data_IF_472397583122
#
_entry.id   IF_472397583122
#
_cell.length_a   1.000
_cell.length_b   1.000
_cell.length_c   1.000
_cell.angle_alpha   90.00
_cell.angle_beta   90.00
_cell.angle_gamma   90.00
#
_symmetry.space_group_name_H-M   'P 1'
#
loop_
_entity.id
_entity.type
_entity.pdbx_description
1 polymer ?
#
# COMPACT_ATOMS: atom_id res chain seq x y z
N UNK A 1 -3.72 -28.79 17.35
CA UNK A 1 -3.69 -30.47 18.29
C UNK A 1 -1.88 -30.13 17.72
N UNK A 2 -1.64 -31.31 16.95
CA UNK A 2 -0.36 -31.64 16.40
C UNK A 2 0.27 -30.39 15.82
N UNK A 3 0.05 -29.42 14.89
CA UNK A 3 0.30 -28.18 14.52
C UNK A 3 1.05 -27.26 15.72
N UNK A 4 -0.37 -27.31 16.28
CA UNK A 4 0.15 -26.62 18.01
C UNK A 4 1.38 -26.75 18.64
N UNK A 5 1.52 -28.18 18.68
CA UNK A 5 2.25 -29.02 19.28
C UNK A 5 3.20 -28.70 18.80
N UNK A 6 3.62 -28.58 17.50
CA UNK A 6 5.05 -28.45 16.67
C UNK A 6 5.86 -26.81 17.04
N UNK A 7 4.73 -25.55 18.25
CA UNK A 7 5.68 -24.55 17.94
C UNK A 7 5.51 -24.32 19.49
N UNK A 8 4.45 -25.06 20.47
CA UNK A 8 4.38 -25.25 21.41
C UNK A 8 5.63 -26.12 22.01
N UNK A 9 6.99 -25.11 22.41
CA UNK A 9 8.40 -25.70 22.66
C UNK A 9 9.01 -25.69 23.88
N UNK A 10 7.36 -25.20 24.97
CA UNK A 10 7.61 -25.45 26.39
C UNK A 10 8.13 -27.18 27.07
N UNK A 11 8.11 -28.53 26.19
CA UNK A 11 8.52 -29.19 26.44
C UNK A 11 9.97 -29.06 26.15
N UNK A 12 11.35 -29.55 27.13
CA UNK A 12 12.68 -29.70 27.16
C UNK A 12 13.49 -30.58 26.38
N UNK A 13 12.97 -31.60 25.78
CA UNK A 13 13.14 -33.09 24.96
C UNK A 13 12.40 -33.12 23.27
N UNK A 14 11.53 -32.79 23.60
CA UNK A 14 10.92 -32.77 21.85
C UNK A 14 10.96 -31.54 20.88
N UNK A 15 11.87 -30.41 21.83
CA UNK A 15 11.53 -29.04 21.46
C UNK A 15 13.02 -28.82 20.52
N UNK A 16 13.48 -29.73 20.67
CA UNK A 16 15.30 -29.79 19.24
C UNK A 16 14.74 -30.08 18.12
N UNK A 17 14.00 -31.38 17.85
CA UNK A 17 13.75 -31.48 16.66
C UNK A 17 12.14 -30.63 16.23
N UNK A 18 11.56 -30.36 16.92
CA UNK A 18 10.46 -29.26 16.54
C UNK A 18 11.14 -27.77 15.66
N UNK A 19 12.17 -27.46 16.92
CA UNK A 19 12.67 -25.97 16.23
C UNK A 19 13.49 -26.25 14.90
N UNK A 20 14.65 -27.44 15.01
CA UNK A 20 15.32 -27.69 13.46
C UNK A 20 14.30 -28.44 12.36
N UNK A 21 12.94 -28.61 13.06
CA UNK A 21 12.26 -28.80 11.45
C UNK A 21 11.72 -27.57 10.75
N UNK A 22 11.42 -26.40 11.79
CA UNK A 22 10.96 -25.04 11.80
C UNK A 22 12.20 -24.48 11.08
N UNK A 23 13.20 -24.72 11.39
CA UNK A 23 14.61 -24.34 10.60
C UNK A 23 14.86 -24.66 9.27
N UNK A 24 15.01 -25.44 9.51
CA UNK A 24 14.89 -26.66 8.48
C UNK A 24 13.73 -26.18 6.95
N UNK A 25 12.66 -26.31 7.14
CA UNK A 25 11.26 -25.56 6.19
C UNK A 25 11.63 -24.12 5.43
N UNK A 26 12.28 -23.09 7.08
CA UNK A 26 12.67 -22.31 6.55
C UNK A 26 13.80 -21.92 5.65
N UNK A 27 14.74 -22.68 5.83
CA UNK A 27 15.86 -22.55 5.38
C UNK A 27 15.84 -23.13 3.53
N UNK A 28 14.67 -24.33 3.70
CA UNK A 28 14.00 -25.07 2.37
C UNK A 28 13.80 -23.43 1.59
N UNK A 29 12.29 -22.70 1.91
CA UNK A 29 11.76 -21.71 1.69
C UNK A 29 12.33 -20.79 1.69
N UNK A 30 13.29 -20.42 2.01
CA UNK A 30 14.76 -18.77 2.09
C UNK A 30 15.29 -19.72 0.12
N UNK A 31 15.88 -20.54 0.82
CA UNK A 31 16.77 -20.95 -0.58
C UNK A 31 16.21 -21.21 -1.93
N UNK A 32 14.83 -21.06 -1.97
CA UNK A 32 14.19 -21.48 -3.18
C UNK A 32 13.44 -20.04 -3.82
N UNK A 33 13.58 -18.86 -2.59
CA UNK A 33 13.80 -17.25 -3.35
C UNK A 33 15.13 -16.82 -4.16
N UNK A 34 16.34 -17.58 -3.85
CA UNK A 34 17.81 -17.15 -4.34
C UNK A 34 17.92 -18.41 -5.49
N UNK A 35 17.19 -19.46 -6.09
CA UNK A 35 16.94 -20.54 -7.09
C UNK A 35 16.51 -19.81 -8.64
N UNK A 36 17.14 -20.38 -9.24
CA UNK A 36 16.07 -20.26 -10.50
C UNK A 36 15.23 -21.28 -11.11
N UNK A 37 14.12 -21.24 -11.20
CA UNK A 37 13.62 -22.52 -11.55
C UNK A 37 13.48 -22.89 -12.80
N UNK A 38 13.77 -23.60 -13.19
CA UNK A 38 13.68 -23.98 -15.06
C UNK A 38 12.47 -25.33 -14.88
N UNK A 39 11.50 -25.55 -13.93
CA UNK A 39 10.80 -26.73 -13.79
C UNK A 39 9.64 -26.31 -13.10
N UNK A 40 8.27 -26.90 -13.57
CA UNK A 40 7.28 -26.37 -12.74
C UNK A 40 7.15 -27.15 -11.57
N UNK A 41 7.48 -28.38 -11.28
CA UNK A 41 7.59 -29.47 -10.36
C UNK A 41 7.89 -28.89 -8.95
N UNK A 42 9.50 -28.47 -9.15
CA UNK A 42 10.30 -27.91 -8.12
C UNK A 42 9.51 -26.46 -7.50
N UNK A 43 8.89 -25.63 -8.27
CA UNK A 43 8.17 -24.11 -8.15
C UNK A 43 6.47 -24.70 -6.93
N UNK A 44 6.23 -25.72 -7.66
CA UNK A 44 5.10 -26.11 -6.79
C UNK A 44 5.51 -26.71 -5.02
N UNK A 45 6.57 -27.81 -5.50
CA UNK A 45 7.26 -27.88 -4.05
C UNK A 45 7.07 -27.05 -3.79
N UNK A 46 8.51 -26.04 -3.66
CA UNK A 46 8.92 -24.79 -2.99
C UNK A 46 7.29 -23.60 -2.46
N UNK A 47 6.71 -23.81 -3.66
CA UNK A 47 5.34 -23.12 -3.06
C UNK A 47 4.51 -24.18 -1.90
N UNK A 48 4.41 -25.57 -1.87
CA UNK A 48 4.05 -26.20 -0.83
C UNK A 48 4.81 -25.69 0.37
N UNK A 49 5.89 -25.56 0.40
CA UNK A 49 6.97 -25.57 1.79
C UNK A 49 6.65 -24.10 2.22
N UNK A 50 6.27 -23.04 1.25
CA UNK A 50 5.93 -21.90 1.40
C UNK A 50 4.26 -21.85 2.31
N UNK A 51 3.54 -22.47 1.74
CA UNK A 51 2.27 -22.82 2.64
C UNK A 51 2.05 -23.54 3.32
N UNK A 52 3.30 -24.34 3.72
CA UNK A 52 3.24 -24.87 5.18
C UNK A 52 3.78 -24.01 5.68
N UNK A 53 4.95 -23.31 5.91
CA UNK A 53 4.63 -22.18 6.89
C UNK A 53 3.57 -21.13 7.36
N UNK A 54 2.97 -21.11 6.21
CA UNK A 54 1.84 -20.30 6.32
C UNK A 54 1.16 -21.24 7.71
N UNK A 55 0.61 -22.39 7.14
CA UNK A 55 -0.23 -22.98 8.39
C UNK A 55 0.33 -23.20 9.44
N UNK A 56 1.61 -23.14 9.75
CA UNK A 56 2.63 -23.61 10.65
C UNK A 56 2.50 -22.14 11.71
N UNK A 57 2.61 -21.47 11.28
CA UNK A 57 2.38 -19.60 11.88
C UNK A 57 1.39 -19.52 12.12
N UNK A 58 0.18 -20.04 11.48
CA UNK A 58 -1.09 -19.84 11.69
C UNK A 58 -1.61 -20.57 13.28
N UNK A 59 -0.90 -21.68 13.07
CA UNK A 59 -1.32 -22.45 13.91
C UNK A 59 -0.73 -22.21 15.62
N UNK A 60 0.26 -21.84 15.39
CA UNK A 60 0.91 -21.02 16.12
C UNK A 60 0.07 -19.92 16.97
N UNK A 61 -0.58 -19.47 16.29
CA UNK A 61 -0.80 -18.06 17.20
C UNK A 61 -2.15 -18.38 18.75
N UNK A 62 -2.07 -17.88 19.49
CA UNK A 62 -3.00 -17.84 20.68
C UNK A 62 -2.15 -17.44 21.73
N UNK A 63 -2.89 -15.79 21.75
CA UNK A 63 -3.89 -15.32 21.02
C UNK A 63 -2.91 -14.28 19.92
N UNK A 64 -1.51 -14.48 20.30
CA UNK A 64 -0.40 -14.22 19.14
C UNK A 64 0.41 -14.99 18.81
N UNK A 65 1.34 -14.80 17.91
CA UNK A 65 2.31 -16.11 17.25
C UNK A 65 3.31 -15.57 18.12
N UNK A 66 4.45 -16.82 18.22
CA UNK A 66 5.16 -17.41 19.30
C UNK A 66 6.84 -16.07 18.33
N UNK A 67 7.37 -16.07 19.35
CA UNK A 67 8.88 -15.36 19.07
C UNK A 67 9.98 -15.90 18.16
N UNK A 68 9.58 -17.48 17.75
CA UNK A 68 9.99 -18.08 17.18
C UNK A 68 9.41 -17.78 15.61
N UNK A 69 8.02 -17.70 15.74
CA UNK A 69 7.25 -17.13 14.41
C UNK A 69 7.56 -16.35 13.62
N UNK A 70 7.70 -15.38 14.78
CA UNK A 70 7.80 -13.70 14.55
C UNK A 70 9.15 -13.96 13.56
N UNK A 71 10.55 -14.10 14.31
CA UNK A 71 11.94 -14.19 13.63
C UNK A 71 11.77 -15.01 12.15
N UNK A 72 10.53 -16.21 11.95
CA UNK A 72 10.46 -17.22 10.40
C UNK A 72 9.87 -15.87 9.85
N UNK A 73 8.85 -15.35 9.86
CA UNK A 73 8.04 -14.61 9.17
C UNK A 73 9.26 -13.34 8.84
N UNK A 74 9.75 -12.69 9.43
CA UNK A 74 10.38 -11.37 9.55
C UNK A 74 11.59 -11.86 8.11
N UNK A 75 12.55 -13.05 8.58
CA UNK A 75 13.16 -13.63 7.21
C UNK A 75 12.84 -14.20 5.77
N UNK A 76 11.71 -14.33 6.04
CA UNK A 76 10.74 -15.06 5.10
C UNK A 76 10.63 -13.38 4.14
N UNK A 77 9.41 -12.69 4.82
CA UNK A 77 9.66 -11.47 4.14
C UNK A 77 10.53 -10.56 3.94
N UNK A 78 11.85 -10.64 4.21
CA UNK A 78 13.05 -9.88 4.25
C UNK A 78 13.53 -10.81 2.51
N UNK A 79 13.18 -12.09 2.76
CA UNK A 79 14.00 -12.98 1.56
C UNK A 79 12.87 -12.12 0.49
N UNK A 80 11.66 -12.25 0.92
CA UNK A 80 10.83 -12.08 -0.53
C UNK A 80 10.82 -10.32 -1.18
N UNK A 81 11.46 -9.68 -0.02
CA UNK A 81 11.25 -8.14 -0.46
C UNK A 81 12.93 -8.07 -1.71
N UNK A 82 13.47 -9.29 -1.20
CA UNK A 82 15.06 -9.16 -1.74
C UNK A 82 14.80 -9.78 -3.03
N UNK A 83 14.32 -10.68 -2.98
CA UNK A 83 14.28 -11.97 -4.32
C UNK A 83 13.20 -10.45 -5.40
N UNK A 84 12.16 -10.20 -5.09
CA UNK A 84 10.91 -9.08 -5.73
C UNK A 84 12.61 -7.87 -6.44
N UNK A 85 13.34 -7.60 -5.38
CA UNK A 85 14.16 -6.27 -5.84
C UNK A 85 15.10 -6.72 -6.86
N UNK A 86 16.16 -8.21 -6.56
CA UNK A 86 16.70 -8.62 -7.22
C UNK A 86 15.96 -9.08 -8.79
N UNK A 87 14.94 -9.44 -8.89
CA UNK A 87 14.06 -10.08 -10.23
C UNK A 87 14.12 -8.51 -10.90
N UNK A 88 13.45 -6.84 -10.64
CA UNK A 88 13.33 -6.01 -10.89
C UNK A 88 14.95 -5.11 -11.43
N UNK A 89 15.70 -5.69 -10.87
CA UNK A 89 17.22 -5.23 -11.37
C UNK A 89 17.75 -6.15 -12.67
N UNK A 90 17.53 -7.11 -12.71
CA UNK A 90 18.27 -8.53 -13.35
C UNK A 90 17.27 -8.35 -14.87
N UNK A 91 16.32 -7.72 -15.23
CA UNK A 91 15.93 -7.81 -16.63
C UNK A 91 15.34 -9.13 -16.51
N UNK A 92 15.85 -10.36 -16.35
CA UNK A 92 15.32 -11.42 -16.56
C UNK A 92 14.00 -11.92 -15.92
N UNK A 93 13.08 -12.56 -16.13
CA UNK A 93 11.95 -13.53 -16.15
C UNK A 93 12.48 -14.43 -14.62
N UNK A 94 12.63 -14.58 -13.87
CA UNK A 94 12.52 -15.46 -13.38
C UNK A 94 10.97 -16.00 -12.89
N UNK A 95 10.62 -16.95 -12.93
CA UNK A 95 9.46 -17.56 -12.59
C UNK A 95 9.16 -17.85 -11.03
N UNK A 96 9.47 -16.63 -10.30
CA UNK A 96 9.36 -17.28 -8.63
C UNK A 96 8.07 -16.72 -8.53
N UNK A 97 7.13 -16.32 -9.00
CA UNK A 97 5.80 -16.71 -8.65
C UNK A 97 4.99 -16.29 -9.45
N UNK A 98 3.98 -17.44 -9.94
CA UNK A 98 2.46 -17.57 -10.77
C UNK A 98 1.25 -17.16 -9.67
N UNK A 99 1.66 -15.70 -10.21
CA UNK A 99 -0.07 -15.24 -9.83
C UNK A 99 -1.31 -15.54 -10.42
N UNK A 100 -1.38 -16.22 -11.48
CA UNK A 100 -2.74 -16.64 -12.46
C UNK A 100 -3.50 -17.62 -11.68
N UNK A 101 -3.22 -18.17 -10.78
CA UNK A 101 -3.85 -19.30 -10.17
C UNK A 101 -3.26 -19.23 -8.73
N UNK A 102 -3.90 -18.80 -7.45
CA UNK A 102 -3.92 -18.89 -6.29
C UNK A 102 -4.69 -20.17 -6.38
N UNK A 103 -4.21 -21.39 -5.65
CA UNK A 103 -4.77 -22.75 -5.39
C UNK A 103 -4.40 -23.38 -4.26
N UNK A 104 -5.14 -24.40 -3.93
CA UNK A 104 -4.39 -25.01 -2.55
C UNK A 104 -2.78 -25.15 -2.42
N UNK A 105 -2.24 -25.02 -3.95
CA UNK A 105 -1.03 -24.77 -4.28
C UNK A 105 0.08 -23.97 -4.95
N UNK A 106 -0.43 -22.93 -4.65
CA UNK A 106 0.24 -21.71 -5.26
C UNK A 106 -0.23 -20.35 -4.30
N UNK A 107 0.84 -19.85 -3.92
CA UNK A 107 0.85 -18.80 -3.22
C UNK A 107 1.19 -17.37 -3.54
N UNK A 108 0.56 -15.99 -3.71
CA UNK A 108 1.05 -14.74 -4.31
C UNK A 108 2.11 -14.49 -3.41
N UNK A 109 2.50 -13.54 -3.91
CA UNK A 109 3.77 -12.56 -2.60
C UNK A 109 2.62 -11.63 -1.85
N UNK A 110 2.88 -11.86 -0.74
CA UNK A 110 2.82 -10.64 0.65
C UNK A 110 1.60 -11.97 1.51
N UNK A 111 1.72 -12.98 1.15
CA UNK A 111 0.85 -13.64 1.88
C UNK A 111 1.06 -13.99 3.49
N UNK A 112 2.26 -13.82 3.69
CA UNK A 112 2.90 -13.35 5.07
C UNK A 112 1.82 -12.25 5.82
N UNK A 113 1.59 -11.11 4.78
CA UNK A 113 0.61 -10.29 5.90
C UNK A 113 -0.46 -10.03 6.06
N UNK A 114 -1.14 -11.27 4.81
CA UNK A 114 -2.87 -11.81 5.04
C UNK A 114 -2.46 -12.62 6.49
N UNK A 115 -1.47 -13.55 6.77
CA UNK A 115 -1.93 -14.78 7.80
C UNK A 115 -1.85 -13.28 9.36
N UNK A 116 -0.21 -12.35 9.05
CA UNK A 116 -0.17 -11.82 10.38
C UNK A 116 -1.68 -10.96 10.13
N UNK A 117 -1.90 -10.46 9.53
CA UNK A 117 -3.61 -9.56 9.39
C UNK A 117 -4.59 -10.60 10.40
N UNK A 118 -4.47 -11.52 9.88
CA UNK A 118 -5.73 -12.62 10.49
C UNK A 118 -5.61 -13.16 11.95
N UNK A 119 -4.48 -13.07 12.19
CA UNK A 119 -3.69 -13.26 13.52
C UNK A 119 -4.24 -12.24 14.89
N UNK A 120 -3.95 -10.70 13.79
CA UNK A 120 -3.75 -9.90 14.38
C UNK A 120 -5.59 -9.54 14.69
N UNK A 121 -6.43 -9.90 14.20
CA UNK A 121 -7.95 -9.63 13.91
C UNK A 121 -8.41 -10.57 15.24
N UNK A 122 -7.81 -11.99 15.55
CA UNK A 122 -8.13 -13.00 16.13
C UNK A 122 -7.53 -12.71 17.51
N UNK A 123 -6.73 -11.69 18.23
CA UNK A 123 -5.75 -11.09 19.35
C UNK A 123 -6.82 -10.52 19.37
N UNK A 124 -7.53 -9.92 19.24
CA UNK A 124 -8.89 -8.70 19.68
C UNK A 124 -8.14 -7.34 20.16
N UNK A 125 -7.09 -7.29 20.35
CA UNK A 125 -6.41 -6.18 20.89
C UNK A 125 -4.55 -5.72 20.57
N UNK A 126 -3.79 -5.07 20.22
CA UNK A 126 -2.86 -4.63 19.95
C UNK A 126 -1.56 -5.22 20.82
N UNK A 127 -1.67 -5.07 21.98
CA UNK A 127 -1.38 -5.50 22.95
C UNK A 127 -1.25 -7.16 22.91
N UNK A 128 -2.12 -7.78 22.83
CA UNK A 128 -2.61 -9.14 22.41
C UNK A 128 -1.74 -9.57 21.12
N UNK A 129 -1.44 -8.84 20.51
CA UNK A 129 -0.54 -9.16 19.10
C UNK A 129 0.91 -8.51 18.87
N UNK A 130 1.26 -8.39 20.27
CA UNK A 130 3.09 -7.59 20.01
C UNK A 130 3.75 -8.44 19.22
N UNK A 131 3.71 -9.49 19.22
CA UNK A 131 4.98 -10.20 18.24
C UNK A 131 4.38 -9.88 17.01
N UNK A 132 3.41 -10.18 16.43
CA UNK A 132 2.97 -9.84 15.16
C UNK A 132 2.63 -8.02 14.50
N UNK A 133 2.87 -7.16 15.57
CA UNK A 133 3.10 -5.77 15.57
C UNK A 133 4.58 -5.55 15.27
N UNK A 134 5.30 -6.06 15.88
CA UNK A 134 6.74 -6.10 16.18
C UNK A 134 6.77 -6.51 14.53
N UNK A 135 6.68 -7.85 13.68
CA UNK A 135 7.12 -8.23 12.69
C UNK A 135 6.90 -7.22 11.55
N UNK A 136 5.56 -6.59 11.77
CA UNK A 136 5.18 -5.62 10.98
C UNK A 136 6.04 -4.52 11.21
N UNK A 137 6.38 -4.05 12.20
CA UNK A 137 7.23 -2.75 12.14
C UNK A 137 8.73 -3.19 11.49
N UNK A 138 9.62 -4.07 11.92
CA UNK A 138 10.68 -4.35 11.48
C UNK A 138 10.42 -4.90 9.91
N UNK A 139 9.47 -5.43 9.63
CA UNK A 139 9.58 -5.18 7.76
C UNK A 139 8.61 -4.12 7.04
N UNK A 140 8.77 -3.06 7.55
CA UNK A 140 7.81 -1.58 7.29
C UNK A 140 8.38 -0.96 6.28
N UNK A 141 10.19 -0.94 6.38
CA UNK A 141 11.24 -0.44 5.53
C UNK A 141 11.25 -1.19 3.92
N UNK A 142 11.84 -2.51 4.13
CA UNK A 142 12.38 -3.26 3.15
C UNK A 142 10.70 -3.49 2.53
N UNK A 143 9.72 -3.53 2.86
CA UNK A 143 8.57 -3.56 2.05
C UNK A 143 7.97 -2.58 1.08
N UNK A 144 7.82 -1.01 2.12
CA UNK A 144 7.44 0.09 0.88
C UNK A 144 8.70 0.16 0.11
N UNK A 145 9.54 -0.17 0.75
CA UNK A 145 10.60 0.16 -0.35
C UNK A 145 10.52 -0.70 -1.84
N UNK A 146 10.68 -2.14 -1.75
CA UNK A 146 9.72 -3.09 -2.72
C UNK A 146 8.62 -2.27 -3.44
N UNK A 147 7.62 -2.42 -2.65
CA UNK A 147 6.16 -1.78 -3.76
C UNK A 147 7.20 -0.51 -4.52
N UNK A 148 7.31 0.69 -3.95
CA UNK A 148 7.75 1.82 -4.44
C UNK A 148 9.61 1.66 -5.35
N UNK A 149 9.65 0.43 -5.87
CA UNK A 149 10.69 0.01 -6.88
C UNK A 149 10.37 1.10 -7.86
N UNK A 150 11.60 1.18 -8.95
CA UNK A 150 11.31 2.28 -10.32
C UNK A 150 10.87 1.20 -11.17
N UNK A 151 11.48 0.31 -11.51
CA UNK A 151 11.66 -0.98 -12.39
C UNK A 151 11.12 -2.21 -12.23
N UNK A 152 9.94 -2.64 -12.66
CA UNK A 152 10.31 -4.33 -12.92
C UNK A 152 10.33 -4.57 -14.52
N UNK A 153 10.99 -5.49 -15.20
CA UNK A 153 11.11 -5.89 -16.55
C UNK A 153 9.58 -5.87 -16.97
N UNK A 154 9.07 -5.18 -17.77
CA UNK A 154 7.88 -5.25 -18.53
C UNK A 154 7.70 -6.29 -18.79
N UNK A 155 6.50 -6.66 -18.53
CA UNK A 155 5.41 -8.06 -18.96
C UNK A 155 5.82 -7.84 -20.56
N UNK A 156 6.98 -8.52 -20.59
CA UNK A 156 7.14 -9.13 -22.40
C UNK A 156 5.81 -9.91 -22.58
N UNK A 157 5.46 -9.90 -23.72
CA UNK A 157 3.70 -10.95 -24.39
C UNK A 157 3.85 -12.37 -23.68
N UNK A 158 5.36 -12.66 -23.14
CA UNK A 158 5.64 -14.14 -22.70
C UNK A 158 4.94 -13.68 -20.70
N UNK A 159 3.86 -13.12 -20.10
CA UNK A 159 3.04 -13.17 -19.30
C UNK A 159 4.19 -12.85 -17.99
N UNK A 160 4.86 -12.47 -18.07
CA UNK A 160 5.87 -12.00 -16.81
C UNK A 160 4.73 -11.27 -15.78
N UNK A 161 4.39 -11.37 -14.16
CA UNK A 161 3.61 -10.99 -13.17
C UNK A 161 4.81 -9.62 -12.51
N UNK A 162 3.76 -9.13 -12.19
CA UNK A 162 4.28 -7.92 -11.37
C UNK A 162 4.70 -8.41 -9.71
N UNK A 163 4.55 -8.60 -9.02
CA UNK A 163 4.53 -9.39 -7.92
C UNK A 163 4.57 -8.59 -6.68
N UNK A 164 4.99 -6.88 -6.83
CA UNK A 164 4.72 -6.11 -6.03
C UNK A 164 2.87 -5.54 -5.95
N UNK A 165 2.16 -6.16 -6.96
CA UNK A 165 0.65 -5.85 -6.68
C UNK A 165 0.22 -6.79 -5.70
N UNK A 166 0.62 -7.84 -5.50
CA UNK A 166 0.27 -8.60 -4.45
C UNK A 166 0.69 -8.50 -3.07
N UNK A 167 1.94 -8.06 -3.08
CA UNK A 167 2.62 -7.40 -1.89
C UNK A 167 1.95 -6.15 -1.46
N UNK A 168 1.78 -5.15 -2.54
CA UNK A 168 0.65 -3.80 -1.78
C UNK A 168 -0.02 -4.42 -0.94
N UNK A 169 -0.74 -5.43 -2.30
CA UNK A 169 -2.61 -5.53 -1.50
C UNK A 169 -2.50 -6.41 -0.06
N UNK A 170 -1.88 -7.33 0.32
CA UNK A 170 -1.73 -8.22 1.68
C UNK A 170 -1.11 -6.89 2.47
N UNK A 171 -0.21 -5.81 1.90
CA UNK A 171 0.44 -4.92 2.76
C UNK A 171 -0.91 -3.88 3.26
N UNK A 172 -1.31 -3.52 2.25
CA UNK A 172 -2.82 -2.37 2.81
C UNK A 172 -4.12 -3.14 3.62
N UNK A 173 -4.16 -4.17 3.26
CA UNK A 173 -4.87 -5.20 4.19
C UNK A 173 -4.72 -5.23 5.48
N UNK A 174 -3.27 -5.71 5.73
CA UNK A 174 -2.85 -5.84 6.69
C UNK A 174 -2.72 -4.44 7.25
N UNK A 175 -2.73 -3.50 6.77
CA UNK A 175 -2.79 -1.94 7.73
C UNK A 175 -4.09 -1.32 8.40
N UNK A 176 -5.21 -2.33 7.61
CA UNK A 176 -6.46 -1.71 7.81
C UNK A 176 -7.45 -2.90 9.07
N UNK A 177 -6.57 -3.80 8.69
CA UNK A 177 -7.01 -4.75 10.49
C UNK A 177 -6.68 -3.74 11.78
N UNK A 178 -5.01 -3.39 11.36
CA UNK A 178 -4.63 -2.56 12.10
C UNK A 178 -5.42 -1.31 12.91
N UNK A 179 -6.14 -0.80 11.98
CA UNK A 179 -7.06 0.43 12.23
C UNK A 179 -7.96 -0.17 12.81
N UNK A 180 -8.77 -0.80 12.28
CA UNK A 180 -9.94 -1.84 12.68
C UNK A 180 -10.04 -2.26 14.56
N UNK A 181 -8.94 -2.67 14.95
CA UNK A 181 -8.91 -2.89 16.10
C UNK A 181 -8.99 -1.42 16.99
N UNK A 182 -8.75 -0.79 16.46
CA UNK A 182 -9.33 0.47 17.23
C UNK A 182 -7.72 1.17 17.97
N UNK A 183 -7.12 1.49 16.55
CA UNK A 183 -5.55 2.46 17.11
C UNK A 183 -6.11 3.90 18.25
N UNK A 184 -5.54 3.66 19.11
CA UNK A 184 -5.98 4.92 20.56
C UNK A 184 -4.62 5.22 20.83
N UNK A 185 -4.82 6.96 21.05
CA UNK A 185 -3.29 7.44 21.11
C UNK A 185 -2.70 6.95 22.59
N UNK A 186 -1.79 5.78 22.24
CA UNK A 186 -0.80 5.62 23.22
C UNK A 186 -1.00 3.93 23.83
N UNK A 187 -1.70 3.05 22.62
CA UNK A 187 -2.01 1.91 22.91
C UNK A 187 -0.24 1.07 22.71
N UNK A 188 0.27 1.52 21.65
CA UNK A 188 0.93 0.68 20.97
C UNK A 188 1.57 2.00 20.25
N UNK A 189 2.87 2.53 20.80
CA UNK A 189 4.33 3.31 19.85
C UNK A 189 4.65 2.42 18.35
N UNK A 190 4.35 1.79 18.15
CA UNK A 190 4.88 1.46 16.81
C UNK A 190 3.43 1.49 15.77
N UNK A 191 3.04 1.61 16.27
CA UNK A 191 1.49 1.31 14.99
C UNK A 191 1.51 2.65 14.19
N UNK A 192 1.13 3.58 15.00
CA UNK A 192 1.44 5.21 14.19
C UNK A 192 2.08 5.18 13.06
N UNK A 193 3.56 5.03 13.35
CA UNK A 193 4.67 4.98 12.42
C UNK A 193 4.49 4.02 11.14
N UNK A 194 4.08 2.79 11.44
CA UNK A 194 4.03 2.09 10.25
C UNK A 194 2.56 2.85 9.30
N UNK A 195 1.21 2.99 10.17
CA UNK A 195 0.51 3.67 9.29
C UNK A 195 1.07 5.00 8.61
N UNK A 196 1.47 5.40 9.14
CA UNK A 196 1.69 7.19 8.77
C UNK A 196 2.90 6.66 7.42
N UNK A 197 3.98 5.82 7.27
CA UNK A 197 4.73 5.01 6.40
C UNK A 197 3.35 4.56 4.81
N UNK A 198 2.55 3.42 5.68
CA UNK A 198 2.35 2.83 4.21
C UNK A 198 1.56 4.02 4.06
N UNK A 199 0.56 5.37 4.64
CA UNK A 199 -0.30 6.25 4.04
C UNK A 199 0.81 6.70 2.87
N UNK A 200 2.55 7.48 3.67
CA UNK A 200 2.96 7.83 2.05
C UNK A 200 3.18 7.15 0.98
N UNK A 201 3.09 5.93 1.53
CA UNK A 201 3.86 4.92 0.77
C UNK A 201 2.72 4.84 -0.79
N UNK A 202 1.31 4.96 -0.30
CA UNK A 202 0.27 5.07 -0.83
C UNK A 202 0.04 5.86 -1.65
N UNK A 203 0.10 7.57 -1.16
CA UNK A 203 0.37 9.01 -1.92
C UNK A 203 1.55 8.63 -2.81
N UNK A 204 2.71 7.65 -2.60
CA UNK A 204 3.58 7.68 -3.22
C UNK A 204 3.43 7.36 -4.51
N UNK A 205 2.81 6.20 -4.79
CA UNK A 205 1.96 5.14 -5.74
C UNK A 205 1.16 5.93 -6.93
N UNK A 206 0.66 6.54 -6.03
CA UNK A 206 -0.08 7.82 -7.17
C UNK A 206 0.21 8.74 -7.66
N UNK A 207 1.53 9.48 -6.67
CA UNK A 207 2.35 10.59 -7.72
C UNK A 207 3.08 9.67 -8.82
N UNK A 208 3.56 7.91 -8.33
CA UNK A 208 4.66 7.97 -9.47
C UNK A 208 3.71 7.08 -11.05
N UNK A 209 2.00 7.23 -10.61
CA UNK A 209 1.19 6.65 -12.03
C UNK A 209 1.44 7.67 -13.39
N UNK A 210 1.97 7.20 -13.69
CA UNK A 210 1.83 8.00 -15.36
C UNK A 210 0.47 8.97 -15.56
N UNK A 211 -0.25 10.03 -16.22
CA UNK A 211 -0.98 10.61 -16.81
C UNK A 211 -1.84 10.32 -18.36
N UNK A 212 -0.53 10.02 -18.78
CA UNK A 212 -0.36 9.64 -20.36
C UNK A 212 0.20 8.10 -21.07
N UNK A 213 -0.40 8.19 -21.85
CA UNK A 213 -0.15 6.79 -22.71
C UNK A 213 0.93 6.68 -23.36
N UNK A 214 2.19 5.67 -23.24
CA UNK A 214 3.45 6.08 -24.08
C UNK A 214 4.69 6.89 -23.35
N UNK A 215 4.47 6.77 -22.14
CA UNK A 215 5.76 7.14 -21.22
C UNK A 215 5.82 5.72 -20.64
N UNK A 216 7.29 5.34 -20.77
CA UNK A 216 7.93 4.54 -20.13
C UNK A 216 7.33 3.93 -18.67
N UNK A 217 6.49 3.67 -18.52
CA UNK A 217 5.87 3.36 -16.79
C UNK A 217 6.84 2.87 -16.13
N UNK A 218 7.46 3.86 -15.13
CA UNK A 218 8.23 3.45 -14.20
C UNK A 218 7.75 3.40 -12.92
N UNK A 219 6.89 2.33 -12.43
CA UNK A 219 6.48 2.37 -11.05
C UNK A 219 5.56 0.62 -11.05
N UNK A 220 4.72 0.68 -10.22
CA UNK A 220 3.44 -0.56 -10.25
C UNK A 220 2.31 0.20 -10.89
N UNK A 221 1.52 -0.77 -11.65
CA UNK A 221 0.58 -0.71 -12.58
C UNK A 221 -0.24 0.09 -11.60
N UNK A 222 -1.65 0.81 -11.48
CA UNK A 222 -2.49 0.77 -10.17
C UNK A 222 -4.03 0.09 -11.22
N UNK A 223 -3.60 -0.37 -12.35
CA UNK A 223 -4.49 -1.52 -12.89
C UNK A 223 -5.09 -2.95 -11.95
N UNK A 224 -4.92 -2.80 -10.89
CA UNK A 224 -5.21 -4.36 -9.91
C UNK A 224 -6.46 -4.18 -8.31
N UNK A 225 -6.39 -5.29 -8.21
CA UNK A 225 -6.83 -5.09 -6.88
C UNK A 225 -6.20 -3.97 -5.34
N UNK A 226 -4.77 -4.20 -5.59
CA UNK A 226 -4.33 -3.34 -4.38
C UNK A 226 -4.55 -1.74 -4.80
N UNK A 227 -5.15 -1.45 -5.43
CA UNK A 227 -5.40 -0.37 -5.65
C UNK A 227 -6.97 0.47 -4.61
N UNK A 228 -7.89 -0.92 -5.05
CA UNK A 228 -9.39 -0.75 -4.25
C UNK A 228 -8.74 -0.73 -2.77
N UNK A 229 -7.27 -1.76 -2.30
CA UNK A 229 -7.33 -1.79 -0.76
C UNK A 229 -6.26 -0.49 -0.76
N UNK A 230 -5.45 -0.03 -1.44
CA UNK A 230 -5.25 1.53 -1.03
C UNK A 230 -5.85 2.23 -0.38
N UNK A 231 -7.25 2.43 -1.47
CA UNK A 231 -8.22 3.64 -1.25
C UNK A 231 -9.19 3.29 0.12
N UNK A 232 -9.47 1.75 0.35
CA UNK A 232 -10.04 1.58 1.39
C UNK A 232 -9.26 1.87 2.63
N UNK A 233 -8.08 1.47 2.63
CA UNK A 233 -7.21 1.94 3.48
C UNK A 233 -6.96 3.35 3.75
N UNK A 234 -6.59 4.39 3.05
CA UNK A 234 -6.32 5.80 2.85
C UNK A 234 -7.84 6.22 3.88
N UNK A 235 -9.14 5.77 3.17
CA UNK A 235 -10.49 6.37 3.33
C UNK A 235 -10.25 5.97 4.66
N UNK A 236 -10.26 4.50 5.43
CA UNK A 236 -9.76 3.92 7.08
C UNK A 236 -8.97 4.80 7.51
N UNK A 237 -7.77 5.17 7.37
CA UNK A 237 -6.89 5.84 8.30
C UNK A 237 -7.36 7.44 7.80
N UNK A 238 -7.61 8.18 7.17
CA UNK A 238 -8.12 9.78 8.12
C UNK A 238 -9.50 9.42 8.77
N UNK A 239 -10.20 8.29 9.05
CA UNK A 239 -11.19 8.39 9.96
C UNK A 239 -10.46 8.47 11.20
N UNK A 240 -9.42 7.72 11.83
CA UNK A 240 -8.86 7.88 12.75
C UNK A 240 -8.03 9.81 13.24
N UNK A 241 -8.41 10.65 12.74
CA UNK A 241 -8.77 12.01 12.66
C UNK A 241 -7.17 12.43 11.75
N UNK A 242 -7.11 13.89 12.97
CA UNK A 242 -5.99 14.49 12.92
C UNK A 242 -4.40 14.42 13.18
N UNK A 243 -4.40 13.66 13.95
CA UNK A 243 -3.10 13.20 14.74
C UNK A 243 -2.71 12.15 14.11
N UNK A 244 -2.69 11.19 12.98
CA UNK A 244 -1.90 10.17 12.09
C UNK A 244 -2.10 11.28 11.15
N UNK A 245 -2.83 12.20 10.21
CA UNK A 245 -2.90 12.88 9.20
C UNK A 245 -1.40 13.54 9.88
N UNK A 246 -1.33 14.44 10.66
CA UNK A 246 -0.23 14.85 11.22
C UNK A 246 0.99 14.27 10.67
N UNK A 247 0.81 13.23 11.34
CA UNK A 247 2.04 11.90 11.71
C UNK A 247 2.17 11.77 9.83
N UNK A 248 1.72 11.37 9.17
CA UNK A 248 1.67 11.34 7.78
C UNK A 248 2.50 12.42 7.24
N UNK A 249 1.68 13.54 7.38
CA UNK A 249 2.03 14.95 6.53
C UNK A 249 3.69 15.23 6.84
N UNK A 250 3.98 15.18 8.04
CA UNK A 250 5.04 15.36 8.29
C UNK A 250 6.23 14.11 7.53
N UNK A 251 5.78 12.75 7.76
CA UNK A 251 7.01 11.80 7.26
C UNK A 251 7.16 12.23 5.85
N UNK A 252 5.47 12.47 4.99
CA UNK A 252 5.70 12.73 3.48
C UNK A 252 6.50 13.62 2.93
N UNK A 253 6.71 15.07 3.90
CA UNK A 253 7.50 16.11 3.66
C UNK A 253 9.02 15.41 4.04
N UNK A 254 9.42 14.34 4.86
CA UNK A 254 10.39 14.00 4.86
C UNK A 254 11.22 13.58 3.68
N UNK A 255 9.91 13.03 2.95
CA UNK A 255 10.16 11.90 1.52
C UNK A 255 10.42 13.21 0.87
N UNK A 256 9.55 13.92 0.69
CA UNK A 256 9.55 15.24 -0.83
C UNK A 256 9.34 16.49 -0.82
N UNK A 257 10.46 17.33 -1.37
CA UNK A 257 10.51 18.55 -1.56
C UNK A 257 9.55 19.45 -2.18
N UNK A 258 8.52 20.11 -1.86
CA UNK A 258 7.95 21.29 -2.37
C UNK A 258 7.67 22.36 -2.56
N UNK A 259 7.96 23.48 -3.41
CA UNK A 259 7.58 24.59 -3.64
C UNK A 259 6.10 25.01 -3.17
N UNK A 260 5.82 25.74 -2.82
CA UNK A 260 4.11 26.49 -2.24
C UNK A 260 4.90 28.20 -2.31
N UNK A 261 3.74 29.16 -3.36
CA UNK A 261 4.37 29.97 -3.94
C UNK A 261 4.01 31.02 -2.32
N UNK A 262 3.58 30.63 -1.33
CA UNK A 262 3.40 31.36 0.00
C UNK A 262 4.89 31.38 0.85
N UNK A 263 5.37 32.56 1.53
CA UNK A 263 6.71 32.53 2.50
C UNK A 263 5.82 31.88 3.93
N UNK A 264 6.43 31.23 4.91
CA UNK A 264 6.29 30.48 5.58
C UNK A 264 5.08 29.10 6.09
N UNK A 265 5.78 27.82 5.71
CA UNK A 265 4.63 26.93 5.85
C UNK A 265 5.05 26.17 7.17
N UNK A 266 3.92 25.52 8.18
CA UNK A 266 4.06 24.18 8.62
C UNK A 266 3.90 23.35 7.87
N UNK A 267 4.98 22.56 8.62
CA UNK A 267 5.45 21.28 7.92
C UNK A 267 3.56 20.11 7.58
N UNK A 268 3.06 20.10 8.52
CA UNK A 268 1.77 19.59 8.25
C UNK A 268 1.15 20.01 7.37
N UNK A 269 0.70 21.17 7.02
CA UNK A 269 -0.27 21.55 6.72
C UNK A 269 -0.46 21.76 4.85
N UNK A 270 1.36 21.83 4.69
CA UNK A 270 1.83 21.70 3.84
C UNK A 270 1.88 20.29 2.97
N UNK A 271 2.23 19.36 3.78
CA UNK A 271 1.91 17.57 3.81
C UNK A 271 0.24 17.23 3.80
N UNK A 272 -0.31 17.91 4.36
CA UNK A 272 -1.63 17.93 3.99
C UNK A 272 -2.05 18.19 2.69
N UNK A 273 -2.22 19.38 2.28
CA UNK A 273 -2.22 19.40 0.85
C UNK A 273 -1.47 18.94 -0.21
N UNK A 274 -0.27 17.82 -0.13
CA UNK A 274 0.18 17.69 -0.72
C UNK A 274 -0.94 15.84 -0.83
N UNK A 275 -1.65 15.74 0.19
CA UNK A 275 -2.74 14.30 0.38
C UNK A 275 -3.80 15.11 -0.85
N UNK A 276 -4.34 15.94 -0.52
CA UNK A 276 -5.28 16.90 -1.32
C UNK A 276 -5.13 16.84 -2.76
N UNK A 277 -3.52 17.54 -3.11
CA UNK A 277 -3.02 17.24 -4.93
C UNK A 277 -2.89 16.13 -5.10
N UNK A 278 -2.69 15.22 -4.30
CA UNK A 278 -2.46 13.65 -5.09
C UNK A 278 -3.92 13.25 -5.25
N UNK A 279 -4.81 13.50 -4.50
CA UNK A 279 -6.17 12.71 -4.69
C UNK A 279 -6.89 13.34 -6.07
N UNK A 280 -6.62 14.80 -6.10
CA UNK A 280 -6.81 15.42 -7.53
C UNK A 280 -6.05 14.94 -8.69
N UNK A 281 -5.30 14.53 -8.51
CA UNK A 281 -3.71 13.59 -9.29
C UNK A 281 -4.52 12.38 -9.92
N UNK A 282 -4.61 11.34 -9.03
CA UNK A 282 -5.62 10.33 -8.95
C UNK A 282 -7.01 10.63 -9.96
N UNK A 283 -7.57 11.29 -9.58
CA UNK A 283 -8.77 11.87 -10.34
C UNK A 283 -8.79 12.32 -11.51
N UNK A 284 -7.60 13.07 -11.75
CA UNK A 284 -7.13 13.56 -12.97
C UNK A 284 -6.89 12.36 -14.29
N UNK A 285 -6.84 11.11 -13.61
CA UNK A 285 -6.08 9.64 -14.16
C UNK A 285 -4.81 9.16 -13.91
N UNK A 286 -4.66 9.56 -12.91
CA UNK A 286 -3.04 8.25 -12.85
C UNK A 286 -4.00 7.38 -11.87
N UNK A 287 -5.54 7.16 -11.40
CA UNK A 287 -6.12 5.68 -11.33
C UNK A 287 -7.04 5.76 -12.00
N UNK A 288 -7.06 4.07 -12.56
CA UNK A 288 -8.16 3.65 -13.23
C UNK A 288 -9.39 4.64 -13.29
N UNK A 289 -10.52 4.45 -14.08
CA UNK A 289 -11.70 5.47 -13.75
C UNK A 289 -12.76 4.61 -13.39
N UNK A 290 -12.62 3.35 -13.08
CA UNK A 290 -13.68 2.20 -11.63
C UNK A 290 -13.27 2.92 -10.22
N UNK A 291 -11.43 2.94 -10.25
CA UNK A 291 -10.96 3.37 -8.81
C UNK A 291 -11.12 4.95 -8.31
N UNK A 292 -11.41 5.77 -9.22
CA UNK A 292 -12.23 7.18 -8.97
C UNK A 292 -13.28 7.24 -8.40
N UNK A 293 -14.04 6.30 -8.57
CA UNK A 293 -15.15 6.18 -7.79
C UNK A 293 -15.04 5.97 -6.08
N UNK A 294 -14.12 5.95 -5.94
CA UNK A 294 -13.53 5.57 -4.37
C UNK A 294 -12.95 7.21 -3.66
N UNK A 295 -13.05 7.93 -4.57
CA UNK A 295 -11.78 9.45 -4.17
C UNK A 295 -12.91 10.22 -3.48
N UNK A 296 -14.31 10.11 -3.74
CA UNK A 296 -15.03 10.66 -2.79
C UNK A 296 -15.33 10.90 -1.41
N UNK A 297 -14.97 9.31 -1.10
CA UNK A 297 -14.66 9.02 0.73
C UNK A 297 -13.76 8.72 0.77
N UNK A 298 -12.51 9.02 0.31
CA UNK A 298 -11.18 9.27 1.19
C UNK A 298 -11.24 10.93 1.04
N UNK A 299 -11.88 11.67 0.27
CA UNK A 299 -11.99 13.37 0.58
C UNK A 299 -12.41 13.90 1.75
N UNK A 300 -13.57 12.60 1.92
CA UNK A 300 -14.70 13.08 2.99
C UNK A 300 -14.11 12.80 4.61
N UNK A 301 -13.48 11.84 4.59
CA UNK A 301 -12.73 11.61 5.67
C UNK A 301 -11.17 12.26 5.81
N UNK A 302 -10.83 12.45 4.88
CA UNK A 302 -9.66 13.29 4.75
C UNK A 302 -9.67 14.79 5.62
N UNK A 303 -11.24 15.51 4.95
CA UNK A 303 -11.98 16.61 5.25
C UNK A 303 -11.84 16.35 6.91
N UNK A 304 -12.84 14.92 7.73
CA UNK A 304 -12.94 14.37 8.69
C UNK A 304 -11.59 15.02 9.67
N UNK A 305 -10.69 14.25 8.94
CA UNK A 305 -9.50 14.08 9.58
C UNK A 305 -8.93 15.75 10.12
N UNK A 306 -9.34 16.66 9.20
CA UNK A 306 -9.01 18.14 9.17
C UNK A 306 -10.20 18.76 10.26
N UNK A 307 -10.97 18.16 10.97
CA UNK A 307 -11.72 18.30 11.91
C UNK A 307 -12.95 19.07 11.76
N UNK A 308 -13.15 18.79 10.29
CA UNK A 308 -14.60 19.36 9.70
C UNK A 308 -14.44 20.42 9.28
N UNK A 309 -13.05 21.45 9.56
CA UNK A 309 -13.29 22.87 9.47
C UNK A 309 -12.85 23.22 7.66
N UNK A 310 -14.19 23.62 7.24
CA UNK A 310 -14.26 24.10 5.95
C UNK A 310 -13.30 25.28 5.54
N UNK A 311 -12.85 26.08 6.96
CA UNK A 311 -11.97 27.71 6.22
C UNK A 311 -10.27 26.91 5.88
N UNK A 312 -10.08 26.02 7.09
CA UNK A 312 -8.81 25.58 7.20
C UNK A 312 -8.81 24.54 5.75
N UNK A 313 -9.61 23.71 5.71
CA UNK A 313 -9.70 22.55 4.19
C UNK A 313 -9.65 24.04 3.14
N UNK A 314 -10.49 24.89 3.39
CA UNK A 314 -10.57 25.79 1.92
C UNK A 314 -8.96 26.09 1.70
N UNK A 315 -8.15 26.72 2.58
CA UNK A 315 -7.17 27.32 2.09
C UNK A 315 -5.97 25.86 2.05
N UNK A 316 -5.72 24.80 2.68
CA UNK A 316 -5.21 23.47 1.95
C UNK A 316 -5.52 23.31 0.64
N UNK A 317 -6.84 23.28 0.00
CA UNK A 317 -7.11 23.48 -1.35
C UNK A 317 -6.12 24.29 -2.04
N UNK A 318 -6.43 25.95 -1.75
CA UNK A 318 -5.55 26.71 -2.42
C UNK A 318 -4.09 26.82 -2.45
N UNK A 319 -3.74 25.63 -1.35
CA UNK A 319 -2.04 25.48 -1.40
C UNK A 319 -1.73 24.30 -2.31
N UNK A 320 -3.05 22.81 -2.30
CA UNK A 320 -2.56 21.97 -3.45
C UNK A 320 -2.92 22.16 -4.61
N UNK A 321 -3.62 23.46 -5.12
CA UNK A 321 -3.81 23.84 -5.80
C UNK A 321 -2.96 24.22 -6.92
N UNK A 322 -1.71 24.91 -6.44
CA UNK A 322 -0.48 25.31 -6.42
C UNK A 322 1.14 24.91 -6.17
N UNK A 323 0.73 23.58 -5.71
CA UNK A 323 1.76 22.87 -5.08
C UNK A 323 2.77 22.13 -6.11
N UNK A 324 3.93 22.68 -6.62
CA UNK A 324 4.85 22.14 -7.21
C UNK A 324 5.85 21.55 -6.59
N UNK A 325 6.26 20.51 -7.45
CA UNK A 325 7.52 19.28 -6.90
C UNK A 325 8.88 20.09 -7.00
N UNK A 326 9.33 19.90 -5.89
CA UNK A 326 11.11 20.75 -6.52
C UNK A 326 12.12 20.08 -6.80
N UNK A 327 12.00 18.56 -6.09
CA UNK A 327 13.22 17.31 -6.23
C UNK A 327 12.66 16.55 -6.93
N UNK A 328 13.19 15.41 -7.79
CA UNK A 328 12.65 14.22 -8.27
C UNK A 328 12.46 13.92 -6.93
N UNK A 329 11.14 12.87 -7.16
CA UNK A 329 10.21 12.07 -6.62
C UNK A 329 11.68 10.88 -5.96
N UNK A 330 12.15 11.13 -4.78
CA UNK A 330 12.63 9.75 -4.50
C UNK A 330 12.32 8.24 -5.05
N UNK A 331 13.42 7.45 -5.53
CA UNK A 331 13.35 6.50 -7.03
C UNK A 331 13.73 6.69 -8.38
N UNK A 332 13.52 8.45 -8.71
CA UNK A 332 13.82 8.50 -9.87
C UNK A 332 12.41 8.39 -11.14
N UNK A 333 11.22 8.41 -10.27
CA UNK A 333 10.00 8.67 -10.94
C UNK A 333 10.12 9.98 -12.15
N UNK A 334 9.85 9.19 -13.09
CA UNK A 334 9.64 10.08 -14.76
C UNK A 334 8.45 10.73 -14.59
N UNK A 335 7.44 10.14 -13.68
CA UNK A 335 6.30 10.32 -14.01
C UNK A 335 5.30 12.09 -13.98
N UNK A 336 6.07 12.06 -12.88
CA UNK A 336 6.36 13.62 -12.35
C UNK A 336 7.31 14.66 -11.87
N UNK A 337 7.83 15.54 -12.71
CA UNK A 337 9.21 15.86 -12.80
C UNK A 337 9.05 17.27 -12.28
N UNK A 338 10.29 17.86 -11.76
CA UNK A 338 10.48 19.27 -11.04
C UNK A 338 9.61 20.28 -11.17
N UNK A 339 9.64 20.84 -10.70
CA UNK A 339 8.15 22.35 -11.21
C UNK A 339 7.33 21.70 -11.98
N UNK A 340 6.64 20.85 -12.13
CA UNK A 340 5.52 20.37 -12.05
C UNK A 340 4.24 20.44 -11.04
N UNK A 341 3.13 20.86 -11.28
CA UNK A 341 2.00 20.57 -10.21
C UNK A 341 1.51 19.28 -9.77
N UNK A 342 1.96 19.00 -8.37
CA UNK A 342 1.66 17.42 -8.02
C UNK A 342 -0.05 17.40 -8.31
N UNK A 343 -0.89 18.30 -8.62
CA UNK A 343 -2.24 17.91 -8.35
C UNK A 343 -2.81 17.49 -10.03
N UNK A 344 -1.63 17.58 -10.76
CA UNK A 344 -1.81 17.20 -12.23
C UNK A 344 -2.10 18.28 -13.46
N UNK A 345 -1.99 17.90 -14.44
CA UNK A 345 -1.65 18.98 -15.83
C UNK A 345 -3.19 19.54 -16.08
N UNK A 346 -4.30 18.65 -15.66
CA UNK A 346 -5.47 19.82 -16.30
C UNK A 346 -6.02 20.81 -15.00
N UNK A 347 -5.46 20.44 -13.56
CA UNK A 347 -5.23 21.96 -12.87
C UNK A 347 -4.33 23.12 -13.14
N UNK A 348 -3.00 22.37 -13.91
CA UNK A 348 -1.92 23.62 -14.27
C UNK A 348 -2.86 24.24 -15.15
N UNK A 349 -3.38 24.03 -15.67
CA UNK A 349 -3.98 24.44 -17.32
C UNK A 349 -5.46 25.56 -16.86
N UNK A 350 -5.75 25.40 -15.37
CA UNK A 350 -6.93 25.95 -15.11
C UNK A 350 -6.54 27.70 -15.00
N UNK A 351 -7.14 28.59 -15.51
CA UNK A 351 -7.06 29.96 -15.16
C UNK A 351 -7.41 30.50 -13.24
N UNK A 352 -6.91 31.48 -12.85
CA UNK A 352 -6.87 31.72 -11.39
C UNK A 352 -8.87 31.68 -11.17
N UNK A 353 -9.53 32.13 -11.69
CA UNK A 353 -11.04 32.09 -11.81
C UNK A 353 -11.68 30.95 -11.62
N UNK A 354 -10.65 30.31 -12.60
CA UNK A 354 -11.34 28.70 -12.30
C UNK A 354 -11.11 28.00 -11.59
N UNK A 355 -10.01 28.27 -10.61
CA UNK A 355 -9.38 27.61 -9.47
C UNK A 355 -10.56 27.93 -8.10
N UNK A 356 -10.58 29.45 -8.52
CA UNK A 356 -11.39 29.97 -7.10
C UNK A 356 -12.58 29.23 -7.31
N UNK A 357 -13.49 28.68 -8.67
CA UNK A 357 -14.62 28.37 -8.35
C UNK A 357 -14.92 27.47 -8.56
N UNK A 358 -13.82 26.45 -8.64
CA UNK A 358 -13.41 24.76 -8.13
C UNK A 358 -13.16 24.81 -6.91
N UNK A 359 -12.53 25.61 -5.68
CA UNK A 359 -12.63 25.74 -4.76
C UNK A 359 -13.72 25.83 -4.23
N UNK A 360 -14.16 27.14 -4.45
CA UNK A 360 -16.08 27.57 -3.52
C UNK A 360 -17.01 26.47 -3.98
N UNK A 361 -17.06 25.68 -5.43
CA UNK A 361 -17.93 23.94 -5.21
C UNK A 361 -16.97 23.30 -4.14
N UNK A 362 -16.08 22.60 -3.86
CA UNK A 362 -15.75 21.76 -2.92
C UNK A 362 -15.98 22.07 -1.35
N UNK A 363 -16.25 23.61 -1.00
CA UNK A 363 -15.89 24.03 0.48
C UNK A 363 -17.67 23.96 0.27
N UNK A 364 -18.76 24.26 -0.64
CA UNK A 364 -20.29 23.94 -0.88
C UNK A 364 -20.49 22.81 -0.54
N UNK A 365 -19.51 21.40 -0.71
CA UNK A 365 -19.68 19.65 -0.95
C UNK A 365 -19.35 19.79 0.94
N UNK A 366 -18.24 20.51 1.34
CA UNK A 366 -17.84 20.42 2.43
C UNK A 366 -18.84 20.70 3.77
N UNK A 367 -19.36 22.02 3.67
CA UNK A 367 -20.56 22.37 3.90
C UNK A 367 -22.21 21.25 4.22
N UNK A 368 -22.50 20.93 2.99
CA UNK A 368 -23.56 20.17 2.31
C UNK A 368 -23.17 18.35 3.02
N UNK A 369 -21.98 17.74 3.13
CA UNK A 369 -21.30 16.98 3.00
C UNK A 369 -21.94 16.46 2.10
N UNK A 370 -22.02 16.39 0.57
CA UNK A 370 -23.01 16.14 -0.25
C UNK A 370 -21.63 15.27 -1.35
N UNK A 371 -20.34 14.43 -0.68
CA UNK A 371 -19.20 13.52 -1.07
C UNK A 371 -19.37 13.25 -2.35
N UNK A 372 -20.66 12.83 -2.91
CA UNK A 372 -20.86 12.23 -4.01
C UNK A 372 -20.74 12.82 -5.10
N UNK A 373 -21.16 14.33 -4.72
CA UNK A 373 -21.36 15.45 -6.04
C UNK A 373 -19.52 15.71 -6.46
N UNK A 374 -19.03 15.47 -5.45
CA UNK A 374 -17.18 16.12 -5.95
C UNK A 374 -16.79 15.05 -7.10
N UNK A 375 -17.30 13.57 -7.49
CA UNK A 375 -17.20 13.24 -8.44
C UNK A 375 -17.81 14.13 -10.09
N UNK A 376 -18.60 14.25 -10.15
CA UNK A 376 -19.31 15.23 -10.89
C UNK A 376 -18.22 16.33 -10.94
N UNK A 377 -18.14 17.37 -9.88
CA UNK A 377 -16.88 18.44 -10.09
C UNK A 377 -15.74 18.13 -10.54
N UNK A 378 -15.56 17.16 -9.98
CA UNK A 378 -13.62 16.92 -10.40
C UNK A 378 -13.90 16.28 -12.16
N UNK A 379 -14.46 15.80 -12.43
CA UNK A 379 -14.99 15.42 -14.08
C UNK A 379 -15.11 16.53 -15.10
N UNK A 380 -15.87 17.60 -14.27
CA UNK A 380 -16.37 18.66 -15.44
C UNK A 380 -14.95 19.75 -14.99
N UNK A 381 -14.06 19.30 -14.30
CA UNK A 381 -12.72 19.74 -14.27
C UNK A 381 -11.47 19.60 -14.91
N UNK A 382 -11.43 18.03 -14.97
CA UNK A 382 -10.21 16.86 -15.43
C UNK A 382 -10.56 16.35 -17.13
N UNK A 383 -11.79 16.79 -17.03
CA UNK A 383 -12.40 16.53 -18.43
C UNK A 383 -13.24 14.29 -18.64
N UNK A 384 -14.18 14.58 -18.01
CA UNK A 384 -14.89 13.48 -18.01
C UNK A 384 -15.01 11.98 -18.66
N UNK A 385 -14.64 11.78 -19.79
CA UNK A 385 -14.24 10.97 -20.83
C UNK A 385 -12.68 10.80 -21.32
N UNK A 386 -12.06 9.63 -20.82
CA UNK A 386 -11.07 9.11 -21.53
C UNK A 386 -11.76 7.84 -22.30
N UNK A 387 -12.24 7.96 -23.78
CA UNK A 387 -12.55 6.93 -24.29
C UNK A 387 -10.91 5.95 -24.89
N UNK A 388 -9.88 6.10 -24.03
CA UNK A 388 -8.66 5.86 -24.71
C UNK A 388 -8.21 5.22 -22.92
N UNK A 389 -8.39 5.27 -22.21
CA UNK A 389 -7.62 4.54 -20.79
C UNK A 389 -6.63 3.31 -21.21
N UNK A 390 -5.76 3.34 -20.94
CA UNK A 390 -5.08 1.80 -21.16
C UNK A 390 -5.51 0.42 -19.82
N UNK A 391 -6.67 1.13 -18.50
CA UNK A 391 -6.82 0.67 -18.09
C UNK A 391 -7.72 -0.73 -17.93
N UNK A 392 -7.76 -1.77 -17.64
CA UNK A 392 -8.85 -3.12 -17.97
C UNK A 392 -9.68 -2.57 -16.93
N UNK A 393 -11.03 -3.57 -17.38
CA UNK A 393 -12.45 -3.75 -16.33
C UNK A 393 -11.61 -3.47 -15.06
N UNK A 394 -12.83 -3.50 -14.12
CA UNK A 394 -12.45 -3.42 -12.50
C UNK A 394 -12.04 -4.73 -12.25
N UNK A 395 -11.15 -4.68 -11.75
CA UNK A 395 -10.74 -6.21 -11.52
C UNK A 395 -11.63 -6.80 -10.33
N UNK A 396 -11.84 -8.10 -10.25
CA UNK A 396 -12.40 -9.07 -9.31
C UNK A 396 -11.62 -8.54 -7.81
N UNK A 397 -12.28 -8.79 -6.83
CA UNK A 397 -11.98 -8.70 -5.60
C UNK A 397 -11.22 -9.42 -5.07
N UNK A 398 -9.46 -9.38 -4.82
CA UNK A 398 -8.59 -10.10 -4.24
C UNK A 398 -8.61 -11.22 -5.17
N UNK A 399 -7.44 -11.51 -4.86
CA UNK A 399 -6.28 -12.94 -4.94
C UNK A 399 -6.36 -13.31 -3.51
N UNK A 400 -7.00 -12.85 -2.71
CA UNK A 400 -6.75 -13.23 -0.74
C UNK A 400 -8.43 -14.19 -0.82
N UNK A 401 -9.46 -13.65 -1.46
CA UNK A 401 -10.96 -14.31 -1.21
C UNK A 401 -10.44 -15.93 -1.55
N UNK A 402 -9.31 -16.78 -1.51
CA UNK A 402 -9.22 -18.35 -1.64
C UNK A 402 -10.25 -19.00 -0.84
N UNK A 403 -10.26 -18.38 0.30
CA UNK A 403 -11.37 -19.40 1.43
C UNK A 403 -12.98 -18.99 1.07
N UNK A 404 -13.64 -18.31 0.32
CA UNK A 404 -14.62 -18.77 -0.35
C UNK A 404 -15.11 -19.51 -1.61
N UNK A 405 -13.50 -19.85 -2.01
CA UNK A 405 -13.95 -21.11 -2.90
C UNK A 405 -13.73 -22.34 -2.10
#
# INVERSE_FOLDING_TARGET
GLVRDLFDLSNGTQSSAKHLFCKVILRAALLGFAEWWGDNDSLIQWDRLRGSLLKLVEASADPDISVEAADILLKWIQAECQSISDHCQVSQAGRIFIEFIASESMFPAGVQYVAIARVVEASLSLEAASNCIQVIHESCSPVLETILLRSCPQSNPSGVVDFRSSMAEGWFQCMRVLLKLGYRPGSCHLVPRVLALSCCCGILLILQTPLEKGHEAGGLSMDGPHTLMLLDFLTEYFQHGSELLTLASMELMQRMRVANGGGHQNLAETGCAVFVASLLRAASGSLPPWAVEGIPSVFGSLFEACKNDVRAFGLTLEISLNLRLQEPLMNGCRSLEPGQLIAGKFINRMQKSAKEKFISAILEICETKEWKRLKNLIKQVCGGKKKSSGFKLKPSYTQWDYDRL
#
